data_IF_964516688242
#
_entry.id   IF_964516688242
#
_cell.length_a   1.000
_cell.length_b   1.000
_cell.length_c   1.000
_cell.angle_alpha   90.00
_cell.angle_beta   90.00
_cell.angle_gamma   90.00
#
_symmetry.space_group_name_H-M   'P 1'
#
loop_
_entity.id
_entity.type
_entity.pdbx_description
1 polymer ?
#
# COMPACT_ATOMS: atom_id res chain seq x y z
N UNK A 1 -18.28 -20.11 -18.39
CA UNK A 1 -16.99 -18.95 -18.24
C UNK A 1 -17.85 -18.02 -16.76
N UNK A 2 -18.04 -18.22 -15.54
CA UNK A 2 -18.72 -17.23 -14.98
C UNK A 2 -17.31 -15.61 -14.63
N UNK A 3 -17.77 -14.87 -14.81
CA UNK A 3 -16.76 -13.53 -14.61
C UNK A 3 -15.79 -13.64 -13.41
N UNK A 4 -16.38 -13.81 -12.35
CA UNK A 4 -16.00 -13.75 -10.84
C UNK A 4 -14.70 -14.79 -10.65
N UNK A 5 -14.97 -16.16 -11.37
CA UNK A 5 -13.46 -16.53 -11.55
C UNK A 5 -12.50 -16.19 -12.50
N UNK A 6 -12.30 -14.89 -12.59
CA UNK A 6 -11.20 -14.01 -13.35
C UNK A 6 -11.07 -13.33 -12.78
N UNK A 7 -12.05 -12.41 -11.99
CA UNK A 7 -12.00 -11.32 -11.22
C UNK A 7 -12.30 -11.16 -9.87
N UNK A 8 -12.04 -12.50 -9.12
CA UNK A 8 -12.03 -12.66 -7.61
C UNK A 8 -11.74 -14.33 -7.03
N UNK A 9 -12.17 -14.90 -7.80
CA UNK A 9 -11.91 -16.27 -7.51
C UNK A 9 -10.65 -16.60 -8.10
N UNK A 10 -9.64 -16.86 -7.37
CA UNK A 10 -8.10 -17.72 -7.81
C UNK A 10 -8.49 -19.20 -7.19
N UNK A 11 -8.36 -20.46 -8.30
CA UNK A 11 -7.95 -21.91 -7.54
C UNK A 11 -9.55 -22.43 -7.35
N UNK A 12 -10.92 -21.63 -7.98
CA UNK A 12 -12.32 -22.05 -8.08
C UNK A 12 -11.99 -22.81 -9.15
N UNK A 13 -11.63 -22.64 -10.20
CA UNK A 13 -11.87 -22.98 -12.10
C UNK A 13 -10.54 -22.86 -12.35
N UNK A 14 -10.00 -24.16 -12.98
CA UNK A 14 -10.66 -25.45 -12.26
C UNK A 14 -10.17 -25.65 -10.80
N UNK A 15 -10.84 -26.07 -10.38
CA UNK A 15 -11.09 -26.62 -8.94
C UNK A 15 -9.23 -27.23 -8.06
N UNK A 16 -8.73 -26.37 -7.35
CA UNK A 16 -7.50 -26.57 -6.69
C UNK A 16 -7.51 -26.48 -4.79
N UNK A 17 -6.71 -26.93 -4.55
CA UNK A 17 -6.47 -26.92 -3.26
C UNK A 17 -6.11 -25.69 -2.45
N UNK A 18 -5.41 -25.07 -3.59
CA UNK A 18 -5.02 -23.31 -3.31
C UNK A 18 -6.08 -22.33 -3.60
N UNK A 19 -6.78 -22.64 -2.98
CA UNK A 19 -8.38 -21.57 -3.37
C UNK A 19 -7.84 -19.90 -2.80
N UNK A 20 -8.14 -18.79 -3.40
CA UNK A 20 -7.44 -17.82 -2.64
C UNK A 20 -9.14 -16.71 -3.38
N UNK A 21 -9.11 -15.96 -2.25
CA UNK A 21 -10.09 -15.03 -2.99
C UNK A 21 -9.76 -13.35 -3.12
N UNK A 22 -9.96 -13.03 -3.89
CA UNK A 22 -9.20 -11.71 -4.00
C UNK A 22 -9.80 -10.82 -5.22
N UNK A 23 -10.23 -9.21 -4.74
CA UNK A 23 -10.82 -8.57 -5.71
C UNK A 23 -10.25 -7.66 -6.58
N UNK A 24 -9.93 -8.09 -8.26
CA UNK A 24 -9.71 -6.57 -8.67
C UNK A 24 -10.60 -6.05 -8.96
N UNK A 25 -10.44 -4.62 -8.84
CA UNK A 25 -10.85 -3.38 -9.07
C UNK A 25 -12.24 -3.49 -10.26
N UNK A 26 -11.85 -4.28 -11.09
CA UNK A 26 -13.51 -4.62 -12.03
C UNK A 26 -14.34 -5.43 -11.61
N UNK A 27 -13.93 -5.94 -10.44
CA UNK A 27 -14.75 -7.14 -9.71
C UNK A 27 -16.12 -5.59 -8.95
N UNK A 28 -15.50 -4.61 -8.60
CA UNK A 28 -16.41 -3.96 -7.04
C UNK A 28 -17.41 -3.22 -8.21
N UNK A 29 -16.29 -2.64 -9.63
CA UNK A 29 -16.85 -1.91 -10.13
C UNK A 29 -18.44 -2.61 -11.08
N UNK A 30 -18.25 -3.62 -11.51
CA UNK A 30 -19.42 -4.78 -12.33
C UNK A 30 -20.70 -4.95 -11.48
N UNK A 31 -20.16 -5.55 -9.87
CA UNK A 31 -21.60 -5.48 -9.12
C UNK A 31 -21.64 -4.62 -8.83
N UNK A 32 -20.99 -3.39 -8.99
CA UNK A 32 -21.73 -1.93 -8.34
C UNK A 32 -21.22 -2.19 -6.42
N UNK A 33 -20.45 -3.08 -6.33
CA UNK A 33 -20.16 -2.78 -4.27
C UNK A 33 -19.52 -1.88 -3.89
N UNK A 34 -19.99 -0.57 -3.12
CA UNK A 34 -19.17 -0.14 -2.58
C UNK A 34 -18.74 -0.65 -1.57
N UNK A 35 -17.58 -0.83 -1.94
CA UNK A 35 -16.54 -1.64 -0.54
C UNK A 35 -15.72 -0.53 -0.40
N UNK A 36 -14.96 -0.82 1.00
CA UNK A 36 -13.72 0.12 1.12
C UNK A 36 -12.94 0.34 0.35
N UNK A 37 -12.29 -0.68 -0.63
CA UNK A 37 -11.17 -0.59 -1.71
C UNK A 37 -11.60 0.14 -2.60
N UNK A 38 -13.12 0.08 -3.16
CA UNK A 38 -13.24 0.94 -4.44
C UNK A 38 -13.76 2.35 -3.85
N UNK A 39 -13.79 2.41 -3.00
CA UNK A 39 -14.00 3.83 -1.94
C UNK A 39 -13.00 4.52 -2.31
N UNK A 40 -12.07 4.08 -1.81
CA UNK A 40 -10.53 4.40 -1.58
C UNK A 40 -9.83 4.77 -2.91
N UNK A 41 -9.76 4.41 -3.53
CA UNK A 41 -9.17 4.22 -5.19
C UNK A 41 -9.55 5.69 -5.29
N UNK A 42 -9.92 6.99 -5.44
CA UNK A 42 -10.01 8.10 -5.93
C UNK A 42 -9.03 8.58 -4.41
N UNK A 43 -8.86 8.24 -3.72
CA UNK A 43 -8.45 8.72 -2.46
C UNK A 43 -6.83 8.27 -2.68
N UNK A 44 -6.54 7.19 -2.70
CA UNK A 44 -4.91 6.69 -3.03
C UNK A 44 -4.51 7.73 -3.71
N UNK A 45 -5.33 7.60 -5.35
CA UNK A 45 -4.40 8.55 -6.13
C UNK A 45 -4.19 9.93 -5.97
N UNK A 46 -5.39 10.45 -5.04
CA UNK A 46 -5.45 11.59 -4.63
C UNK A 46 -4.14 12.27 -3.73
N UNK A 47 -3.55 10.92 -2.88
CA UNK A 47 -2.63 11.09 -1.88
C UNK A 47 -1.36 11.07 -2.80
N UNK A 48 -1.52 9.83 -4.16
CA UNK A 48 -0.29 9.74 -4.08
C UNK A 48 0.12 11.33 -5.19
N UNK A 49 -0.65 11.25 -5.83
CA UNK A 49 -0.47 12.86 -6.47
C UNK A 49 0.34 13.84 -5.72
N UNK A 50 -0.53 14.08 -4.87
CA UNK A 50 -0.02 15.26 -3.51
C UNK A 50 1.01 14.91 -3.26
N UNK A 51 1.85 13.70 -2.58
CA UNK A 51 3.01 13.57 -2.43
C UNK A 51 3.73 13.48 -3.53
N UNK A 52 3.72 13.01 -4.39
CA UNK A 52 4.38 13.34 -5.74
C UNK A 52 4.90 14.72 -6.38
N UNK A 53 3.64 15.30 -6.41
CA UNK A 53 3.85 16.65 -6.67
C UNK A 53 4.61 17.53 -5.29
N UNK A 54 4.40 17.39 -4.11
CA UNK A 54 5.51 17.76 -3.31
C UNK A 54 6.69 17.43 -3.43
N UNK A 55 7.54 16.55 -3.87
CA UNK A 55 8.46 15.69 -4.22
C UNK A 55 8.88 16.22 -5.37
N UNK A 56 7.94 16.79 -6.53
CA UNK A 56 8.59 17.10 -7.76
C UNK A 56 8.57 18.66 -7.80
N UNK A 57 7.78 19.54 -7.79
CA UNK A 57 7.22 21.04 -7.82
C UNK A 57 7.42 21.67 -6.51
N UNK A 58 8.27 21.25 -5.52
CA UNK A 58 8.49 22.16 -4.40
C UNK A 58 9.65 21.80 -3.91
N UNK A 59 10.47 23.09 -3.46
CA UNK A 59 12.19 23.02 -3.19
C UNK A 59 12.50 22.98 -1.93
N UNK A 60 11.36 23.38 -1.37
CA UNK A 60 10.73 23.41 -0.10
C UNK A 60 10.35 22.50 0.53
N UNK A 61 9.85 21.98 1.59
CA UNK A 61 8.63 21.77 2.70
C UNK A 61 8.37 22.66 3.51
N UNK A 62 6.44 23.07 3.18
CA UNK A 62 6.27 23.91 4.45
C UNK A 62 6.25 22.93 5.98
N UNK A 63 6.64 23.50 6.88
CA UNK A 63 6.49 22.78 7.94
C UNK A 63 4.71 22.39 8.03
N UNK A 64 3.68 23.11 8.09
CA UNK A 64 2.74 22.78 8.06
C UNK A 64 2.19 21.40 7.05
N UNK A 65 2.82 20.95 6.16
CA UNK A 65 2.62 19.72 5.00
C UNK A 65 1.97 18.37 6.27
N UNK A 66 2.45 18.13 7.65
CA UNK A 66 1.67 17.36 8.12
C UNK A 66 0.09 17.28 8.88
N UNK A 67 -0.29 18.54 8.87
CA UNK A 67 -1.87 18.91 8.58
C UNK A 67 -2.42 17.85 7.69
N UNK A 68 -2.09 18.69 6.35
CA UNK A 68 -3.25 17.75 5.10
C UNK A 68 -2.56 16.44 5.07
N UNK A 69 -1.06 16.15 5.01
CA UNK A 69 -0.74 14.75 5.53
C UNK A 69 -1.50 13.67 6.24
N UNK A 70 -1.96 14.28 7.36
CA UNK A 70 -2.04 13.64 8.73
C UNK A 70 -4.16 13.37 8.65
N UNK A 71 -4.69 14.41 7.66
CA UNK A 71 -5.93 14.34 7.26
C UNK A 71 -5.94 13.31 6.01
N UNK A 72 -5.42 13.32 5.19
CA UNK A 72 -5.42 12.32 4.15
C UNK A 72 -5.12 10.81 4.69
N UNK A 73 -4.18 10.64 5.34
CA UNK A 73 -3.68 9.12 5.93
C UNK A 73 -4.99 9.26 7.09
N UNK A 74 -5.23 9.94 7.71
CA UNK A 74 -7.00 9.56 8.54
C UNK A 74 -7.96 8.68 7.55
N UNK A 75 -8.10 9.46 6.03
CA UNK A 75 -9.42 9.19 5.10
C UNK A 75 -8.69 7.24 4.86
N UNK A 76 -7.42 7.55 4.46
CA UNK A 76 -7.18 5.96 3.79
C UNK A 76 -7.21 5.17 5.48
N UNK A 77 -6.94 5.64 6.04
CA UNK A 77 -7.33 4.33 7.55
C UNK A 77 -8.59 4.36 7.76
N UNK A 78 -9.40 5.27 7.77
CA UNK A 78 -11.20 5.29 7.29
C UNK A 78 -11.34 4.47 6.48
N UNK A 79 -11.11 4.63 5.52
CA UNK A 79 -11.48 3.71 4.16
C UNK A 79 -11.24 2.20 4.14
N UNK A 80 -9.12 2.27 4.24
CA UNK A 80 -8.95 1.21 4.20
C UNK A 80 -7.40 0.87 5.21
N UNK A 81 -7.55 0.34 6.44
CA UNK A 81 -6.48 0.82 7.13
C UNK A 81 -5.46 0.27 6.83
N UNK A 82 -4.79 -0.79 6.35
CA UNK A 82 -3.59 -0.88 5.61
C UNK A 82 -3.24 0.23 5.19
N UNK A 83 -4.07 1.05 4.22
CA UNK A 83 -3.14 2.55 3.09
C UNK A 83 -2.46 3.38 3.99
N UNK A 84 -3.13 3.21 4.97
CA UNK A 84 -2.58 4.33 6.21
C UNK A 84 -0.79 3.87 6.25
N UNK A 85 -1.08 2.75 6.40
CA UNK A 85 0.81 2.42 6.39
C UNK A 85 1.15 2.51 5.24
N UNK A 86 1.10 1.66 4.02
CA UNK A 86 1.48 1.79 2.87
C UNK A 86 1.56 2.84 2.65
N UNK A 87 0.88 4.81 2.50
CA UNK A 87 0.99 5.71 1.93
C UNK A 87 1.53 6.43 2.95
N UNK A 88 1.74 6.07 4.41
CA UNK A 88 2.79 6.93 5.48
C UNK A 88 3.97 6.62 5.27
N UNK A 89 4.27 5.41 4.56
CA UNK A 89 5.81 5.33 4.13
C UNK A 89 5.97 5.71 3.44
N UNK A 90 5.41 6.34 2.09
CA UNK A 90 5.17 6.29 1.32
C UNK A 90 5.75 7.89 1.28
N UNK A 91 5.02 9.13 2.38
CA UNK A 91 4.97 10.18 2.89
C UNK A 91 6.18 10.20 3.42
N UNK A 92 6.54 9.23 4.19
CA UNK A 92 7.95 9.52 5.09
C UNK A 92 9.13 9.38 4.02
N UNK A 93 9.18 8.56 2.43
CA UNK A 93 10.14 8.65 1.68
C UNK A 93 9.89 10.24 0.85
N UNK A 94 9.10 10.50 0.74
CA UNK A 94 9.20 12.04 0.14
C UNK A 94 9.61 12.46 0.88
N UNK A 95 9.72 12.82 1.93
CA UNK A 95 9.76 13.86 2.95
C UNK A 95 11.27 13.53 3.21
N UNK A 96 11.51 12.27 3.42
CA UNK A 96 13.29 12.08 2.99
C UNK A 96 13.60 12.97 2.31
N UNK A 97 13.81 12.72 0.85
CA UNK A 97 14.34 12.85 -0.47
C UNK A 97 14.03 13.82 -0.84
N UNK A 98 13.53 15.28 0.03
CA UNK A 98 13.14 16.58 -0.36
C UNK A 98 13.29 17.22 1.01
N UNK A 99 13.60 16.68 2.18
CA UNK A 99 14.29 17.52 3.10
C UNK A 99 15.80 17.46 2.87
N UNK A 100 15.77 15.40 2.43
CA UNK A 100 17.17 15.44 2.72
C UNK A 100 18.17 15.54 3.88
N UNK A 101 17.11 15.98 5.14
CA UNK A 101 17.51 15.58 6.82
C UNK A 101 16.30 14.57 7.30
N UNK A 102 16.94 13.79 7.96
CA UNK A 102 16.37 12.40 8.83
C UNK A 102 16.02 13.13 9.92
N UNK A 103 16.41 14.34 10.38
CA UNK A 103 15.93 14.68 11.75
C UNK A 103 14.57 15.65 11.37
N UNK A 104 14.88 16.29 10.04
CA UNK A 104 13.23 17.21 9.85
C UNK A 104 12.32 16.05 9.55
N UNK A 105 12.76 15.33 8.75
CA UNK A 105 11.99 13.97 8.01
C UNK A 105 10.89 13.45 9.74
N UNK A 106 11.92 13.08 10.07
CA UNK A 106 11.55 12.38 11.97
C UNK A 106 10.42 13.13 12.43
N UNK A 107 10.59 14.15 12.81
CA UNK A 107 9.66 15.38 13.49
C UNK A 107 8.63 15.51 12.57
N UNK A 108 8.84 15.79 11.14
CA UNK A 108 7.58 15.56 10.53
C UNK A 108 6.63 14.74 10.53
N UNK A 109 6.99 13.71 10.33
CA UNK A 109 6.60 11.73 10.81
C UNK A 109 5.62 12.16 11.65
N UNK A 110 6.52 12.30 12.96
CA UNK A 110 5.56 12.45 14.04
C UNK A 110 4.48 13.11 14.39
N UNK A 111 4.78 14.81 14.12
CA UNK A 111 3.65 15.51 13.56
C UNK A 111 2.60 15.16 13.06
N UNK A 112 2.73 14.94 11.75
CA UNK A 112 1.96 13.88 10.86
C UNK A 112 0.98 12.91 11.53
N UNK A 113 1.62 11.95 12.50
CA UNK A 113 1.04 10.56 13.62
C UNK A 113 -0.22 11.43 14.24
N UNK A 114 0.53 12.02 15.14
CA UNK A 114 -0.43 13.36 15.86
C UNK A 114 -2.00 13.67 15.41
N UNK A 115 -1.71 14.25 14.16
CA UNK A 115 -2.44 14.64 12.97
C UNK A 115 -3.93 13.64 12.52
N UNK A 116 -2.92 12.92 12.12
CA UNK A 116 -3.54 11.03 12.05
C UNK A 116 -4.27 10.85 12.93
N UNK A 117 -3.77 10.78 14.37
CA UNK A 117 -4.75 10.35 15.17
C UNK A 117 -5.84 11.45 15.81
N UNK A 118 -5.32 13.18 15.52
CA UNK A 118 -6.27 13.96 16.16
C UNK A 118 -8.00 13.67 14.91
N UNK A 119 -7.33 13.48 13.93
CA UNK A 119 -8.81 13.43 13.02
C UNK A 119 -9.36 11.91 12.70
N UNK A 120 -8.35 10.77 12.91
CA UNK A 120 -9.25 9.35 13.05
C UNK A 120 -9.93 9.45 14.48
N UNK A 121 -9.83 10.20 15.95
CA UNK A 121 -10.15 9.98 17.08
C UNK A 121 -11.90 9.86 16.78
N UNK A 122 -12.47 10.76 16.29
CA UNK A 122 -14.07 10.85 16.10
C UNK A 122 -14.24 9.38 15.82
N UNK A 123 -13.76 8.73 14.79
CA UNK A 123 -14.11 7.25 14.02
C UNK A 123 -13.63 6.51 14.95
N UNK A 124 -12.49 6.43 15.18
CA UNK A 124 -12.01 5.72 16.25
C UNK A 124 -13.07 4.75 17.84
N UNK A 125 -13.43 6.50 18.49
CA UNK A 125 -14.04 6.16 19.44
C UNK A 125 -15.71 5.19 18.85
N UNK A 126 -16.09 5.31 18.04
CA UNK A 126 -17.13 4.64 18.13
C UNK A 126 -17.10 3.33 16.94
N UNK A 127 -16.23 3.08 16.41
CA UNK A 127 -15.77 1.38 15.66
C UNK A 127 -15.30 0.72 16.09
N UNK A 128 -15.71 -0.55 16.37
CA UNK A 128 -15.27 -1.73 16.49
C UNK A 128 -14.37 -2.66 15.75
N UNK A 129 -13.01 -2.24 15.92
CA UNK A 129 -12.43 -3.19 15.35
C UNK A 129 -12.71 -4.25 15.12
N UNK A 130 -12.66 -4.92 13.61
CA UNK A 130 -12.84 -6.75 13.49
C UNK A 130 -11.38 -7.54 13.32
N UNK A 131 -10.18 -6.39 14.32
CA UNK A 131 -9.12 -7.13 14.43
C UNK A 131 -8.47 -7.63 16.08
N UNK A 132 -7.64 -8.73 16.27
CA UNK A 132 -7.47 -9.16 17.34
C UNK A 132 -6.07 -9.17 17.45
N UNK A 133 -5.36 -8.16 16.42
CA UNK A 133 -3.73 -8.22 16.78
C UNK A 133 -3.26 -9.02 15.78
N UNK A 134 -1.68 -9.32 16.00
CA UNK A 134 -1.19 -9.90 15.01
C UNK A 134 -0.86 -11.40 15.42
N UNK A 135 -0.56 -12.31 14.09
CA UNK A 135 -0.58 -13.86 13.72
C UNK A 135 0.44 -14.30 12.82
N UNK A 136 1.62 -14.70 13.18
CA UNK A 136 2.46 -15.48 12.28
C UNK A 136 1.73 -16.60 11.31
N UNK A 137 2.39 -16.34 9.82
CA UNK A 137 1.11 -16.91 8.79
C UNK A 137 2.23 -18.16 8.81
N UNK A 138 1.17 -19.75 8.76
CA UNK A 138 1.43 -20.69 8.36
C UNK A 138 1.33 -21.13 7.58
N UNK A 139 0.75 -20.49 6.68
CA UNK A 139 0.16 -21.13 4.85
C UNK A 139 1.12 -20.12 3.99
N UNK A 140 1.56 -20.11 3.27
CA UNK A 140 2.08 -19.23 2.54
C UNK A 140 1.35 -19.41 0.86
N UNK A 141 1.42 -18.03 0.28
CA UNK A 141 0.58 -18.15 -0.97
C UNK A 141 1.67 -18.88 -1.98
N UNK A 142 0.96 -19.74 -3.17
CA UNK A 142 1.97 -20.50 -4.18
C UNK A 142 2.10 -19.17 -4.83
N UNK A 143 3.52 -19.33 -5.18
CA UNK A 143 4.01 -18.08 -6.50
C UNK A 143 2.97 -17.97 -7.60
N UNK A 144 2.65 -19.17 -8.42
CA UNK A 144 1.59 -18.68 -9.11
C UNK A 144 0.34 -17.57 -8.96
N UNK A 145 0.10 -17.58 -7.69
CA UNK A 145 -1.55 -16.92 -7.33
C UNK A 145 -0.48 -16.05 -7.07
N UNK A 146 0.77 -15.03 -6.56
CA UNK A 146 1.07 -14.11 -6.60
C UNK A 146 1.64 -13.32 -7.62
N UNK A 147 2.02 -14.26 -8.74
CA UNK A 147 2.85 -13.95 -10.26
C UNK A 147 1.32 -13.82 -10.83
N UNK A 148 -0.26 -14.26 -10.81
CA UNK A 148 -1.25 -13.43 -11.30
C UNK A 148 -1.26 -12.20 -10.93
N UNK A 149 -1.52 -12.00 -9.20
CA UNK A 149 -1.82 -10.42 -8.70
C UNK A 149 -0.86 -9.63 -9.16
N UNK A 150 0.85 -9.86 -8.85
CA UNK A 150 1.76 -8.78 -8.80
C UNK A 150 3.06 -8.92 -10.36
N UNK A 151 2.31 -9.87 -10.90
CA UNK A 151 3.41 -10.58 -12.05
C UNK A 151 3.38 -8.95 -13.12
N UNK A 152 2.47 -8.73 -13.56
CA UNK A 152 2.26 -7.72 -14.62
C UNK A 152 2.91 -6.53 -13.95
N UNK A 153 3.35 -5.82 -12.64
CA UNK A 153 3.73 -5.14 -12.00
C UNK A 153 5.10 -5.38 -12.34
N UNK A 154 5.77 -6.83 -11.80
CA UNK A 154 6.99 -7.09 -11.49
C UNK A 154 7.56 -7.23 -12.94
N UNK A 155 7.09 -7.74 -13.73
CA UNK A 155 7.48 -7.59 -15.38
C UNK A 155 8.26 -6.03 -15.67
N UNK A 156 7.14 -5.07 -15.35
CA UNK A 156 7.65 -3.83 -15.27
C UNK A 156 9.00 -3.22 -14.66
N UNK A 157 8.55 -3.18 -12.96
CA UNK A 157 9.47 -2.40 -11.85
C UNK A 157 10.65 -3.34 -11.78
N UNK A 158 10.96 -4.36 -11.91
CA UNK A 158 12.27 -5.10 -11.61
C UNK A 158 13.42 -4.99 -13.37
N UNK A 159 12.78 -4.71 -14.64
CA UNK A 159 13.57 -4.49 -15.26
C UNK A 159 14.34 -3.14 -15.38
N UNK A 160 12.66 -2.02 -15.04
CA UNK A 160 13.37 -0.55 -14.64
C UNK A 160 13.95 -0.70 -13.45
N UNK A 161 14.38 -1.12 -12.60
CA UNK A 161 15.71 -1.32 -11.31
C UNK A 161 16.56 -1.60 -12.05
N UNK A 162 16.79 -2.88 -12.84
CA UNK A 162 17.85 -3.28 -13.40
C UNK A 162 18.85 -2.38 -14.73
N UNK A 163 17.54 -1.19 -15.22
CA UNK A 163 18.10 -0.46 -15.89
C UNK A 163 18.91 0.85 -15.03
N UNK A 164 17.94 0.94 -14.08
CA UNK A 164 18.70 2.20 -13.12
C UNK A 164 20.08 1.75 -12.64
N UNK A 165 20.00 0.49 -11.85
CA UNK A 165 21.22 0.20 -11.78
C UNK A 165 22.35 -0.52 -12.90
N UNK A 166 21.73 -0.87 -13.83
CA UNK A 166 23.06 -1.25 -14.48
C UNK A 166 23.69 0.48 -15.26
N UNK A 167 22.90 1.49 -14.98
CA UNK A 167 22.92 2.79 -15.83
C UNK A 167 23.94 3.46 -14.53
N UNK A 168 24.17 3.47 -13.42
CA UNK A 168 24.48 3.97 -12.23
C UNK A 168 25.91 4.66 -12.78
N UNK A 169 26.57 3.88 -13.37
CA UNK A 169 28.20 4.27 -13.37
C UNK A 169 28.01 5.26 -14.65
N UNK A 170 27.37 5.10 -15.57
CA UNK A 170 27.36 5.95 -17.06
C UNK A 170 26.64 7.12 -17.01
N UNK A 171 26.06 7.77 -15.47
CA UNK A 171 25.02 8.80 -15.67
C UNK A 171 25.05 9.22 -14.33
N UNK A 172 24.85 10.46 -14.21
CA UNK A 172 24.68 11.23 -13.20
C UNK A 172 23.53 11.29 -12.83
N UNK A 173 23.65 10.15 -11.45
CA UNK A 173 22.13 9.61 -10.86
C UNK A 173 21.30 10.81 -10.58
N UNK A 174 20.21 11.00 -10.60
CA UNK A 174 19.29 12.15 -10.77
C UNK A 174 18.69 11.56 -9.20
N UNK A 175 18.55 12.52 -8.53
CA UNK A 175 17.74 11.83 -6.86
C UNK A 175 16.03 11.28 -7.36
N UNK A 176 15.54 11.36 -8.30
CA UNK A 176 15.02 11.27 -8.48
C UNK A 176 14.74 9.30 -8.74
N UNK A 177 15.93 8.75 -9.26
CA UNK A 177 16.21 7.43 -9.46
C UNK A 177 16.12 7.06 -8.77
N UNK A 178 16.84 7.34 -7.79
CA UNK A 178 17.16 6.66 -5.79
C UNK A 178 15.26 6.80 -5.15
N UNK A 179 14.69 7.89 -5.64
CA UNK A 179 13.19 7.11 -5.26
C UNK A 179 12.61 6.53 -5.77
N UNK A 180 12.22 6.49 -7.08
CA UNK A 180 11.76 5.42 -7.75
C UNK A 180 12.38 4.25 -7.45
N UNK A 181 13.69 3.83 -7.30
CA UNK A 181 14.04 3.16 -6.66
C UNK A 181 13.76 2.57 -5.34
N UNK A 182 13.50 2.93 -4.32
CA UNK A 182 13.28 3.23 -3.18
C UNK A 182 11.67 2.77 -2.90
N UNK A 183 11.04 3.29 -4.40
CA UNK A 183 9.73 3.10 -4.12
C UNK A 183 9.66 1.88 -4.67
N UNK A 184 9.86 1.01 -5.20
CA UNK A 184 9.61 -0.52 -5.79
C UNK A 184 10.02 -1.62 -5.18
N UNK A 185 11.20 -1.01 -4.40
CA UNK A 185 11.98 -1.88 -3.61
C UNK A 185 11.17 -1.84 -2.13
N UNK A 186 10.31 -0.85 -1.82
CA UNK A 186 9.09 -0.75 -0.39
C UNK A 186 8.25 -1.10 -1.02
N UNK A 187 7.82 -1.11 -2.08
CA UNK A 187 6.25 -1.89 -2.89
C UNK A 187 6.82 -3.53 -2.98
N UNK A 188 8.14 -4.28 -3.51
CA UNK A 188 8.04 -5.50 -3.28
C UNK A 188 8.24 -5.59 -2.03
N UNK A 189 8.90 -5.17 -0.97
CA UNK A 189 8.81 -5.87 0.33
C UNK A 189 7.09 -5.42 1.35
N UNK A 190 6.30 -4.94 1.17
CA UNK A 190 4.78 -4.75 1.16
C UNK A 190 4.06 -5.92 0.74
N UNK A 191 4.35 -6.69 -0.58
CA UNK A 191 3.76 -7.47 -0.98
C UNK A 191 4.50 -8.75 -0.17
N UNK A 192 5.54 -8.85 0.19
CA UNK A 192 6.10 -10.00 1.23
C UNK A 192 5.70 -10.06 2.39
N UNK A 193 5.54 -8.71 3.14
CA UNK A 193 5.36 -9.09 4.69
C UNK A 193 4.07 -9.87 5.12
N UNK A 194 3.09 -9.49 4.21
CA UNK A 194 1.76 -10.50 4.50
C UNK A 194 1.69 -12.13 4.23
N UNK A 195 3.16 -12.27 3.46
CA UNK A 195 3.31 -14.19 3.63
C UNK A 195 4.30 -14.00 4.76
N UNK A 196 4.61 -12.95 5.71
CA UNK A 196 4.72 -13.94 6.94
C UNK A 196 4.06 -13.49 8.20
N UNK A 197 3.72 -12.45 8.78
CA UNK A 197 2.56 -12.42 9.43
C UNK A 197 1.66 -11.22 8.95
N UNK A 198 0.39 -11.67 9.60
CA UNK A 198 -1.47 -10.79 9.51
C UNK A 198 -1.72 -10.55 10.48
N UNK A 199 -2.37 -9.73 10.20
CA UNK A 199 -3.50 -8.95 11.72
C UNK A 199 -4.54 -10.22 11.44
N UNK A 200 -4.56 -10.68 12.47
CA UNK A 200 -5.51 -11.48 13.08
C UNK A 200 -7.12 -10.89 12.86
N UNK A 201 -8.04 -11.38 11.92
CA UNK A 201 -9.95 -10.79 12.50
C UNK A 201 -10.08 -11.85 13.10
N UNK A 202 -10.95 -11.27 13.70
CA UNK A 202 -12.09 -12.48 15.30
C UNK A 202 -12.92 -13.19 14.07
N UNK A 203 -13.40 -12.73 12.91
CA UNK A 203 -14.08 -13.43 11.78
C UNK A 203 -12.79 -14.68 10.85
N UNK A 204 -12.09 -15.10 11.73
CA UNK A 204 -10.98 -15.73 10.46
C UNK A 204 -11.53 -17.02 10.36
N UNK A 205 -11.55 -17.04 9.50
CA UNK A 205 -12.14 -18.53 8.86
C UNK A 205 -9.90 -19.18 8.65
N UNK A 206 -9.87 -20.48 9.48
CA UNK A 206 -8.58 -20.63 9.48
C UNK A 206 -7.86 -21.13 7.65
N UNK A 207 -8.48 -20.65 6.69
CA UNK A 207 -7.49 -20.72 5.37
C UNK A 207 -7.36 -19.27 4.97
N UNK A 208 -7.76 -17.98 5.33
CA UNK A 208 -7.50 -16.82 5.00
C UNK A 208 -6.13 -16.73 4.67
N UNK A 209 -5.68 -16.37 3.62
CA UNK A 209 -4.41 -16.16 3.74
C UNK A 209 -4.04 -14.33 3.66
N UNK A 210 -2.94 -14.13 4.33
CA UNK A 210 -2.69 -12.90 4.43
C UNK A 210 -2.55 -11.89 3.31
N UNK A 211 -2.42 -12.02 2.27
CA UNK A 211 -2.37 -11.25 0.65
C UNK A 211 -4.09 -11.61 0.37
N UNK A 212 -4.51 -11.56 1.21
CA UNK A 212 -6.07 -11.71 0.75
C UNK A 212 -6.90 -10.57 0.79
N UNK A 213 -6.63 -9.99 1.36
CA UNK A 213 -7.64 -8.48 2.14
C UNK A 213 -7.46 -7.42 0.87
#
# INVERSE_FOLDING_TARGET
YWYPDATRFIGFDPDTTDKNIHEFPIYSFVVADLHGHLNDLPWVIFITAFFFSSFVLVKSISPLIFIPSGLFLSIAYMTNAWDFAVYGLLFALTLLFVSKDFKNTFIMGVLTIIAWFIFTLPFSLNFTPMTEGLRFSDVRTPFYQLFILYGGFWLICFPLLFFLFKNRHRQKILSTDYFVSAIIILATILVIIPEIGYIKDIYVFDYRRANTM
#
